data_IF_372920703635
#
_entry.id   IF_372920703635
#
_cell.length_a   1.000
_cell.length_b   1.000
_cell.length_c   1.000
_cell.angle_alpha   90.00
_cell.angle_beta   90.00
_cell.angle_gamma   90.00
#
_symmetry.space_group_name_H-M   'P 1'
#
loop_
_entity.id
_entity.type
_entity.pdbx_description
1 polymer ?
#
# COMPACT_ATOMS: atom_id res chain seq x y z
N UNK A 1 60.99 -40.37 32.59
CA UNK A 1 59.89 -41.11 33.12
C UNK A 1 60.65 -41.66 34.77
N UNK A 2 59.93 -41.22 36.15
CA UNK A 2 60.49 -41.89 37.04
C UNK A 2 59.38 -42.13 37.39
N UNK A 3 59.22 -43.86 38.08
CA UNK A 3 58.63 -44.85 38.16
C UNK A 3 58.08 -44.14 39.59
N UNK A 4 56.34 -43.80 40.06
CA UNK A 4 56.18 -44.07 41.34
C UNK A 4 56.85 -44.80 42.11
N UNK A 5 57.61 -44.45 43.36
CA UNK A 5 57.97 -45.40 44.40
C UNK A 5 56.47 -46.18 45.16
N UNK A 6 56.59 -47.00 45.55
CA UNK A 6 55.62 -48.25 46.14
C UNK A 6 54.71 -47.82 46.94
N UNK A 7 55.27 -47.20 47.71
CA UNK A 7 54.41 -46.10 48.95
C UNK A 7 53.28 -45.20 48.19
N UNK A 8 53.73 -44.42 46.89
CA UNK A 8 52.82 -43.22 46.30
C UNK A 8 51.46 -44.15 45.63
N UNK A 9 52.01 -45.20 44.92
CA UNK A 9 50.69 -46.33 44.42
C UNK A 9 50.29 -46.79 45.36
N UNK A 10 50.31 -47.17 46.78
CA UNK A 10 49.81 -48.09 47.95
C UNK A 10 49.04 -47.14 48.74
N UNK A 11 49.49 -45.83 48.66
CA UNK A 11 48.59 -44.38 49.68
C UNK A 11 47.67 -43.91 47.90
N UNK A 12 47.67 -43.82 46.94
CA UNK A 12 46.90 -43.60 45.66
C UNK A 12 45.67 -44.93 45.96
N UNK A 13 45.99 -45.99 45.74
CA UNK A 13 44.94 -47.40 46.12
C UNK A 13 43.96 -47.08 47.25
N UNK A 14 44.81 -47.01 48.36
CA UNK A 14 44.26 -46.95 49.99
C UNK A 14 43.21 -45.24 49.82
N UNK A 15 43.47 -44.56 49.01
CA UNK A 15 42.52 -42.81 48.84
C UNK A 15 41.50 -43.51 47.76
N UNK A 16 41.50 -44.60 47.08
CA UNK A 16 40.57 -44.53 45.94
C UNK A 16 39.86 -45.88 46.47
N UNK A 17 40.32 -46.43 47.55
CA UNK A 17 39.62 -47.76 47.90
C UNK A 17 38.66 -47.37 49.48
N UNK A 18 38.97 -45.75 49.84
CA UNK A 18 38.23 -45.06 51.17
C UNK A 18 36.60 -44.45 50.19
N UNK A 19 37.58 -43.66 49.65
CA UNK A 19 36.43 -42.70 48.74
C UNK A 19 35.13 -44.08 48.17
N UNK A 20 35.27 -45.18 47.48
CA UNK A 20 34.38 -46.13 46.92
C UNK A 20 33.74 -46.64 48.58
N UNK A 21 34.83 -47.15 49.28
CA UNK A 21 33.82 -47.43 50.14
C UNK A 21 32.82 -46.54 51.14
N UNK A 22 33.17 -45.10 51.21
CA UNK A 22 32.19 -43.83 51.57
C UNK A 22 31.62 -43.76 50.83
N UNK A 23 31.48 -43.71 49.86
CA UNK A 23 30.37 -43.66 48.67
C UNK A 23 29.43 -45.14 48.85
N UNK A 24 29.62 -46.02 48.92
CA UNK A 24 28.79 -46.71 49.04
C UNK A 24 28.32 -47.44 50.14
N UNK A 25 28.68 -46.61 51.32
CA UNK A 25 28.10 -46.59 52.46
C UNK A 25 27.26 -45.71 52.28
N UNK A 26 27.08 -44.34 51.76
CA UNK A 26 26.29 -42.89 51.86
C UNK A 26 25.08 -43.59 50.56
N UNK A 27 25.48 -44.08 49.52
CA UNK A 27 24.65 -44.67 48.09
C UNK A 27 23.88 -46.02 48.52
N UNK A 28 24.51 -46.52 48.80
CA UNK A 28 23.44 -48.02 49.58
C UNK A 28 23.82 -49.37 48.33
N UNK A 29 24.92 -48.96 47.40
CA UNK A 29 25.51 -49.44 46.34
C UNK A 29 26.93 -49.45 46.02
N UNK A 30 27.49 -50.99 46.26
CA UNK A 30 28.83 -51.14 45.83
C UNK A 30 29.35 -51.32 44.56
N UNK A 31 28.48 -51.86 43.75
CA UNK A 31 28.47 -51.96 42.22
C UNK A 31 28.48 -50.31 41.90
N UNK A 32 29.17 -49.70 41.04
CA UNK A 32 28.57 -48.89 39.98
C UNK A 32 27.26 -49.19 38.82
N UNK A 33 26.20 -48.49 39.06
CA UNK A 33 25.35 -48.62 38.26
C UNK A 33 25.35 -48.01 37.53
N UNK A 34 24.39 -48.77 36.07
CA UNK A 34 24.63 -47.96 34.91
C UNK A 34 24.84 -46.26 34.78
N UNK A 35 25.30 -45.67 34.15
CA UNK A 35 25.41 -44.45 34.46
C UNK A 35 24.57 -43.80 33.81
N UNK A 36 23.44 -42.67 35.08
CA UNK A 36 22.10 -42.51 34.44
C UNK A 36 22.57 -41.42 33.48
N UNK A 37 21.73 -41.43 32.49
CA UNK A 37 21.86 -41.21 30.81
C UNK A 37 21.35 -41.63 29.53
N UNK A 38 22.23 -42.81 29.79
CA UNK A 38 22.36 -43.71 28.61
C UNK A 38 21.22 -44.00 27.69
N UNK A 39 19.83 -44.13 28.81
CA UNK A 39 18.42 -44.54 28.20
C UNK A 39 18.04 -43.28 27.67
N UNK A 40 18.38 -42.49 28.21
CA UNK A 40 17.41 -40.54 27.62
C UNK A 40 18.52 -40.51 26.24
N UNK A 41 19.99 -40.67 26.03
CA UNK A 41 20.80 -40.42 24.99
C UNK A 41 20.14 -41.46 23.71
N UNK A 42 19.61 -42.80 24.01
CA UNK A 42 19.15 -43.66 23.03
C UNK A 42 17.70 -42.87 22.33
N UNK A 43 16.98 -42.86 23.34
CA UNK A 43 15.59 -41.89 23.13
C UNK A 43 15.65 -40.78 22.28
N UNK A 44 16.54 -39.95 22.68
CA UNK A 44 17.34 -39.04 21.75
C UNK A 44 17.56 -38.94 20.50
N UNK A 45 18.71 -39.94 20.18
CA UNK A 45 18.96 -40.53 18.92
C UNK A 45 18.05 -40.98 18.28
N UNK A 46 16.55 -42.45 18.97
CA UNK A 46 15.58 -42.68 18.16
C UNK A 46 14.93 -41.33 17.64
N UNK A 47 14.08 -40.56 18.30
CA UNK A 47 13.66 -38.99 18.12
C UNK A 47 14.65 -38.57 16.82
N UNK A 48 15.63 -38.24 16.73
CA UNK A 48 16.16 -37.42 15.70
C UNK A 48 16.29 -38.22 14.52
N UNK A 49 16.49 -39.33 14.33
CA UNK A 49 16.41 -39.95 13.04
C UNK A 49 15.07 -40.00 12.47
N UNK A 50 14.30 -40.06 13.29
CA UNK A 50 12.57 -40.25 13.26
C UNK A 50 12.39 -38.95 12.28
N UNK A 51 12.47 -37.70 13.15
CA UNK A 51 12.41 -36.24 12.44
C UNK A 51 13.36 -36.26 11.35
N UNK A 52 14.40 -36.24 11.40
CA UNK A 52 15.57 -36.23 10.00
C UNK A 52 14.76 -37.04 8.87
N UNK A 53 14.03 -38.72 9.04
CA UNK A 53 13.40 -39.40 8.18
C UNK A 53 12.11 -38.88 7.68
N UNK A 54 11.60 -38.19 8.33
CA UNK A 54 9.87 -37.58 8.26
C UNK A 54 10.49 -36.04 7.73
N UNK A 55 11.45 -35.33 7.41
CA UNK A 55 11.85 -34.55 6.99
C UNK A 55 12.23 -35.01 4.67
N UNK A 56 12.96 -36.10 5.44
CA UNK A 56 13.38 -36.42 3.93
C UNK A 56 12.57 -36.74 3.13
N UNK A 57 11.25 -37.41 3.96
CA UNK A 57 10.07 -38.08 3.15
C UNK A 57 9.32 -36.83 2.93
N UNK A 58 9.40 -35.84 3.14
CA UNK A 58 8.53 -34.57 2.92
C UNK A 58 9.00 -33.85 1.94
N UNK A 59 10.37 -33.82 1.91
CA UNK A 59 11.24 -32.90 0.80
C UNK A 59 11.11 -34.38 -0.76
N UNK A 60 11.11 -35.15 -0.38
CA UNK A 60 10.54 -36.39 -1.80
C UNK A 60 9.24 -36.08 -2.35
N UNK A 61 8.12 -36.20 -0.99
CA UNK A 61 6.80 -36.00 -1.83
C UNK A 61 6.36 -34.22 -2.11
N UNK A 62 6.88 -33.41 -1.35
CA UNK A 62 6.71 -32.25 -1.95
C UNK A 62 7.89 -31.34 -2.63
N UNK A 63 8.51 -32.10 -3.58
CA UNK A 63 9.82 -31.31 -4.23
C UNK A 63 9.69 -29.61 -4.30
N UNK A 64 10.44 -28.75 -3.85
CA UNK A 64 10.46 -27.64 -4.75
C UNK A 64 9.75 -26.94 -5.95
N UNK A 65 9.06 -26.30 -6.07
CA UNK A 65 8.66 -25.80 -7.31
C UNK A 65 9.51 -25.35 -8.00
N UNK A 66 9.72 -25.86 -9.38
CA UNK A 66 10.99 -25.60 -9.87
C UNK A 66 10.88 -24.42 -10.60
N UNK A 67 11.87 -23.55 -11.59
CA UNK A 67 11.93 -22.95 -12.84
C UNK A 67 10.71 -22.92 -13.35
N UNK A 68 10.25 -23.68 -14.22
CA UNK A 68 8.54 -24.20 -15.11
C UNK A 68 8.83 -23.20 -16.20
N UNK A 69 7.38 -23.18 -16.72
CA UNK A 69 7.36 -21.94 -17.78
C UNK A 69 6.33 -20.64 -16.87
N UNK A 70 6.61 -20.53 -15.60
CA UNK A 70 5.97 -19.55 -14.91
C UNK A 70 6.58 -18.40 -15.66
N UNK A 71 5.60 -16.88 -16.09
CA UNK A 71 6.24 -16.22 -16.65
C UNK A 71 6.62 -14.64 -15.88
N UNK A 72 6.30 -14.95 -14.42
CA UNK A 72 6.67 -13.71 -13.46
C UNK A 72 7.05 -14.90 -12.50
N UNK A 73 8.63 -14.70 -11.81
CA UNK A 73 9.47 -15.58 -10.95
C UNK A 73 9.36 -14.27 -9.94
N UNK A 74 9.50 -14.81 -8.32
CA UNK A 74 9.56 -14.35 -7.11
C UNK A 74 11.11 -15.12 -6.70
N UNK A 75 12.22 -14.56 -6.27
CA UNK A 75 13.39 -14.65 -5.35
C UNK A 75 13.04 -15.28 -3.75
N UNK A 76 12.33 -16.56 -2.95
CA UNK A 76 11.90 -16.16 -1.95
C UNK A 76 12.84 -15.87 -0.70
N UNK A 77 13.80 -15.92 -1.43
CA UNK A 77 15.43 -15.20 0.11
C UNK A 77 15.56 -13.95 -0.27
N UNK A 78 15.58 -12.92 -1.07
CA UNK A 78 15.58 -11.58 -1.52
C UNK A 78 14.20 -10.82 -2.19
N UNK A 79 13.38 -11.43 -2.21
CA UNK A 79 12.35 -10.65 -2.92
C UNK A 79 12.03 -9.90 -3.82
N UNK A 80 13.41 -10.55 -4.79
CA UNK A 80 13.20 -10.02 -6.09
C UNK A 80 12.45 -10.86 -7.16
N UNK A 81 12.07 -9.75 -8.10
CA UNK A 81 11.34 -10.02 -9.70
C UNK A 81 12.05 -9.93 -10.58
N UNK A 82 11.50 -11.07 -10.89
CA UNK A 82 11.90 -11.81 -12.69
C UNK A 82 11.08 -12.02 -13.81
N UNK A 83 10.84 -11.71 -15.05
CA UNK A 83 10.35 -11.77 -15.98
C UNK A 83 10.80 -13.02 -16.90
N UNK A 84 10.07 -13.84 -17.52
CA UNK A 84 10.60 -14.64 -18.61
C UNK A 84 10.18 -13.94 -19.98
N UNK A 85 10.97 -13.69 -20.62
CA UNK A 85 10.97 -13.21 -22.14
C UNK A 85 11.90 -14.21 -23.35
N UNK A 86 10.56 -14.78 -23.71
CA UNK A 86 11.50 -16.42 -24.43
C UNK A 86 12.29 -17.26 -23.36
N UNK A 87 13.10 -17.82 -23.82
CA UNK A 87 14.00 -18.60 -23.17
C UNK A 87 14.90 -17.98 -22.10
N UNK A 88 14.57 -16.13 -21.64
CA UNK A 88 15.53 -15.75 -21.02
C UNK A 88 15.04 -15.40 -19.48
N UNK A 89 15.51 -14.98 -18.58
CA UNK A 89 15.42 -14.28 -17.66
C UNK A 89 15.53 -12.57 -17.05
N UNK A 90 14.99 -12.13 -17.17
CA UNK A 90 15.64 -10.77 -16.79
C UNK A 90 14.87 -10.38 -15.51
N UNK A 91 15.97 -9.62 -14.42
CA UNK A 91 15.43 -9.22 -13.69
C UNK A 91 14.15 -7.77 -13.81
N UNK A 92 13.54 -7.34 -12.77
CA UNK A 92 12.68 -6.38 -13.28
C UNK A 92 12.24 -5.62 -11.59
N UNK A 93 12.48 -4.53 -11.72
CA UNK A 93 12.53 -3.33 -10.91
C UNK A 93 10.77 -3.57 -10.29
N UNK A 94 9.92 -3.76 -10.55
CA UNK A 94 8.71 -3.88 -9.86
C UNK A 94 7.77 -5.06 -10.33
N UNK A 95 6.78 -4.97 -9.72
CA UNK A 95 5.34 -5.75 -10.30
C UNK A 95 4.78 -5.33 -11.27
N UNK A 96 4.15 -3.86 -11.70
CA UNK A 96 3.54 -3.00 -12.91
C UNK A 96 4.37 -3.67 -13.70
N UNK A 97 5.70 -3.24 -14.04
CA UNK A 97 6.02 -3.47 -15.12
C UNK A 97 6.76 -5.23 -15.38
N UNK A 98 6.32 -6.47 -14.91
CA UNK A 98 6.62 -7.69 -14.91
C UNK A 98 5.25 -7.77 -15.40
N UNK A 99 4.24 -7.50 -14.48
CA UNK A 99 2.91 -7.69 -15.44
C UNK A 99 2.52 -6.85 -16.78
N UNK A 100 3.16 -5.89 -17.05
CA UNK A 100 2.53 -5.32 -18.17
C UNK A 100 3.43 -6.10 -19.36
N UNK A 101 5.13 -6.90 -18.80
CA UNK A 101 5.34 -7.62 -20.07
C UNK A 101 4.72 -9.12 -20.06
N UNK A 102 4.09 -9.78 -18.85
CA UNK A 102 4.22 -11.16 -18.97
C UNK A 102 2.17 -11.70 -18.64
N UNK A 103 1.91 -10.35 -18.40
CA UNK A 103 -0.05 -10.23 -17.91
C UNK A 103 -0.03 -10.15 -16.28
N UNK A 104 -1.62 -10.30 -16.38
CA UNK A 104 -2.08 -10.20 -14.97
C UNK A 104 -1.56 -11.69 -13.83
N UNK A 105 -0.73 -12.51 -14.37
CA UNK A 105 -0.11 -13.67 -13.21
C UNK A 105 0.09 -13.00 -12.23
N UNK A 106 0.15 -14.01 -11.02
CA UNK A 106 0.91 -14.13 -9.89
C UNK A 106 2.20 -14.35 -9.70
N UNK A 107 3.23 -13.41 -9.07
CA UNK A 107 4.55 -14.14 -9.66
C UNK A 107 4.89 -15.63 -8.69
N UNK A 108 5.60 -16.45 -9.53
CA UNK A 108 5.57 -17.90 -8.43
C UNK A 108 6.67 -17.76 -7.76
N UNK A 109 6.90 -17.92 -5.91
CA UNK A 109 8.00 -17.85 -5.50
C UNK A 109 9.14 -19.14 -5.76
N UNK A 110 10.27 -18.56 -6.44
CA UNK A 110 11.57 -19.77 -6.54
C UNK A 110 12.68 -19.64 -5.92
N UNK A 111 13.34 -20.75 -5.19
CA UNK A 111 14.85 -20.49 -4.98
C UNK A 111 15.79 -19.57 -5.81
N UNK A 112 16.38 -18.51 -5.36
CA UNK A 112 17.29 -18.36 -5.91
C UNK A 112 18.21 -18.99 -6.92
N UNK A 113 18.58 -20.20 -6.12
CA UNK A 113 19.54 -21.01 -6.98
C UNK A 113 18.62 -22.01 -8.39
N UNK A 114 17.83 -21.69 -7.82
CA UNK A 114 16.68 -22.16 -9.48
C UNK A 114 17.26 -21.25 -10.79
N UNK A 115 17.19 -19.77 -10.23
CA UNK A 115 16.49 -18.66 -11.24
C UNK A 115 17.98 -18.35 -11.40
N UNK A 116 19.45 -18.89 -10.77
CA UNK A 116 20.70 -19.13 -11.41
C UNK A 116 21.31 -19.71 -12.27
N UNK A 117 20.41 -20.64 -12.60
CA UNK A 117 20.76 -21.86 -13.57
C UNK A 117 19.88 -20.97 -14.81
N UNK A 118 18.83 -20.49 -14.96
CA UNK A 118 18.49 -20.02 -15.97
C UNK A 118 19.30 -18.78 -16.89
N UNK A 119 19.11 -18.87 -18.46
CA UNK A 119 19.84 -17.67 -18.55
C UNK A 119 19.52 -16.36 -18.56
N UNK A 120 20.06 -15.50 -17.89
CA UNK A 120 20.25 -14.05 -17.75
C UNK A 120 20.31 -12.71 -18.83
N UNK A 121 19.67 -12.46 -18.69
CA UNK A 121 19.37 -10.57 -19.04
C UNK A 121 19.32 -9.95 -18.46
N UNK A 122 19.67 -8.43 -19.02
CA UNK A 122 19.78 -7.30 -18.49
C UNK A 122 18.26 -7.01 -17.82
N UNK A 123 18.12 -5.94 -16.91
CA UNK A 123 17.20 -5.96 -15.84
C UNK A 123 16.06 -4.66 -16.67
N UNK A 124 14.80 -5.11 -16.99
CA UNK A 124 13.84 -4.79 -17.59
C UNK A 124 13.02 -4.10 -16.55
N UNK A 125 12.23 -2.63 -17.15
CA UNK A 125 11.02 -2.21 -16.45
C UNK A 125 10.77 -0.95 -16.46
N UNK A 126 10.11 0.10 -15.68
CA UNK A 126 9.87 1.11 -14.99
C UNK A 126 10.31 1.42 -14.41
N UNK A 127 11.54 2.64 -13.89
CA UNK A 127 12.07 2.78 -12.54
C UNK A 127 11.02 3.83 -11.99
N UNK A 128 10.92 3.57 -10.94
CA UNK A 128 9.35 4.65 -9.79
C UNK A 128 8.13 4.13 -10.45
N UNK A 129 7.71 2.74 -11.09
CA UNK A 129 5.98 2.28 -11.53
C UNK A 129 5.92 1.57 -9.71
N UNK A 130 5.13 0.74 -9.68
CA UNK A 130 4.21 0.51 -8.52
C UNK A 130 4.88 -0.72 -8.27
N UNK A 131 5.85 -1.24 -6.75
CA UNK A 131 5.89 -2.58 -6.11
C UNK A 131 5.34 -3.59 -6.48
N UNK A 132 4.01 -2.45 -5.70
CA UNK A 132 2.97 -3.42 -5.12
C UNK A 132 1.61 -2.74 -5.90
N UNK A 133 0.68 -4.16 -6.19
CA UNK A 133 -0.43 -3.31 -7.20
C UNK A 133 -1.96 -4.16 -6.18
N UNK A 134 -2.09 -3.30 -5.26
CA UNK A 134 -3.50 -3.56 -4.76
C UNK A 134 -4.29 -3.70 -5.64
N UNK A 135 -5.79 -4.37 -4.67
CA UNK A 135 -6.52 -4.57 -5.29
C UNK A 135 -7.25 -3.34 -5.74
N UNK A 136 -8.25 -3.08 -7.42
CA UNK A 136 -8.70 -1.78 -7.30
C UNK A 136 -10.07 -1.61 -6.73
N UNK A 137 -10.32 -0.54 -5.89
CA UNK A 137 -11.63 0.04 -5.46
C UNK A 137 -12.90 -0.37 -6.65
N UNK A 138 -13.69 -0.47 -5.87
CA UNK A 138 -14.98 -0.78 -7.00
C UNK A 138 -15.31 0.29 -7.44
N UNK A 139 -16.45 0.06 -8.62
CA UNK A 139 -16.40 1.29 -9.71
C UNK A 139 -17.71 2.24 -8.86
N UNK A 140 -18.71 1.72 -7.40
CA UNK A 140 -19.53 2.11 -6.52
C UNK A 140 -18.37 3.32 -5.34
N UNK A 141 -17.54 2.73 -5.31
CA UNK A 141 -16.86 3.88 -4.39
C UNK A 141 -16.84 5.15 -4.27
N UNK A 142 -17.04 5.37 -2.74
CA UNK A 142 -17.09 7.08 -2.51
C UNK A 142 -15.54 7.68 -2.74
N UNK A 143 -15.48 8.73 -3.28
CA UNK A 143 -14.23 9.98 -2.88
C UNK A 143 -14.77 10.83 -2.50
N UNK A 144 -13.86 11.46 -1.83
CA UNK A 144 -13.89 12.71 -0.91
C UNK A 144 -12.95 13.38 -0.76
N UNK A 145 -12.96 14.88 -1.02
CA UNK A 145 -11.87 15.80 -0.79
C UNK A 145 -11.92 16.62 -0.11
N UNK A 146 -11.45 16.30 1.39
CA UNK A 146 -11.55 17.04 2.28
C UNK A 146 -11.10 18.09 3.05
N UNK A 147 -11.28 19.58 3.54
CA UNK A 147 -10.43 20.33 3.68
C UNK A 147 -10.16 20.45 5.20
N UNK A 148 -9.58 20.76 5.79
CA UNK A 148 -9.43 21.01 7.46
C UNK A 148 -8.19 21.88 7.69
N UNK A 149 -8.13 22.34 8.61
CA UNK A 149 -7.22 23.15 8.96
C UNK A 149 -5.49 23.22 9.16
N UNK A 150 -5.56 21.57 8.84
CA UNK A 150 -4.21 21.03 8.73
C UNK A 150 -3.91 20.63 7.08
N UNK A 151 -4.73 20.36 6.27
CA UNK A 151 -4.73 20.65 4.69
C UNK A 151 -5.35 20.30 4.13
N UNK A 152 -5.15 19.82 3.05
CA UNK A 152 -6.33 19.02 2.02
C UNK A 152 -5.55 17.45 2.01
N UNK A 153 -6.95 16.73 2.60
CA UNK A 153 -6.94 15.15 2.24
C UNK A 153 -7.92 15.06 1.18
N UNK A 154 -7.37 13.59 0.44
CA UNK A 154 -8.26 12.84 -0.25
C UNK A 154 -8.50 11.59 -0.16
N UNK A 155 -9.49 11.20 -0.13
CA UNK A 155 -10.05 9.98 0.66
C UNK A 155 -11.05 9.10 -0.77
N UNK A 156 -10.08 8.00 -0.34
CA UNK A 156 -11.07 6.75 -1.63
C UNK A 156 -11.39 5.92 -1.12
N UNK A 157 -12.71 5.10 -1.37
CA UNK A 157 -13.04 3.88 -1.07
C UNK A 157 -13.49 3.55 0.51
N UNK A 158 -13.88 5.06 1.39
CA UNK A 158 -14.26 4.95 3.16
C UNK A 158 -15.47 6.08 2.23
N UNK A 159 -16.91 5.04 2.99
CA UNK A 159 -18.18 5.60 2.81
C UNK A 159 -17.86 6.22 4.47
N UNK A 160 -18.82 8.00 3.96
CA UNK A 160 -18.31 8.85 5.01
C UNK A 160 -18.82 8.09 6.53
N UNK A 161 -18.46 7.79 7.32
CA UNK A 161 -19.17 7.28 8.64
C UNK A 161 -20.39 8.64 9.25
N UNK A 162 -21.70 8.51 9.16
CA UNK A 162 -22.26 10.33 9.71
C UNK A 162 -21.62 11.24 9.42
N UNK A 163 -21.19 11.34 8.36
CA UNK A 163 -21.02 13.29 7.92
C UNK A 163 -22.17 13.90 8.35
N UNK A 164 -22.47 14.97 9.25
CA UNK A 164 -23.51 16.07 9.38
C UNK A 164 -23.77 16.33 7.97
N UNK A 165 -24.59 15.64 7.07
CA UNK A 165 -24.78 15.88 5.62
C UNK A 165 -25.27 17.64 5.58
N UNK A 166 -24.84 18.41 4.87
CA UNK A 166 -25.09 19.48 4.29
C UNK A 166 -26.33 19.38 3.84
N UNK A 167 -27.67 20.33 3.72
CA UNK A 167 -28.55 20.12 2.88
C UNK A 167 -28.44 20.43 1.42
N UNK A 168 -28.23 19.78 0.75
CA UNK A 168 -28.20 19.60 -0.66
C UNK A 168 -29.00 21.69 -1.22
N UNK A 169 -30.04 21.57 -0.45
CA UNK A 169 -30.69 22.47 -1.14
C UNK A 169 -30.10 23.99 -0.18
N UNK A 170 -29.32 23.59 0.75
CA UNK A 170 -28.57 25.17 1.58
C UNK A 170 -27.65 25.32 0.83
N UNK A 171 -26.97 26.46 0.57
CA UNK A 171 -25.74 27.21 0.17
C UNK A 171 -24.53 27.20 1.01
N UNK A 172 -23.47 26.74 1.10
CA UNK A 172 -22.35 27.19 1.52
C UNK A 172 -21.03 27.73 1.20
N UNK A 173 -21.26 29.43 2.20
CA UNK A 173 -20.26 30.08 1.19
C UNK A 173 -18.86 29.83 1.53
N UNK A 174 -18.24 29.53 0.53
CA UNK A 174 -16.48 29.48 0.57
C UNK A 174 -15.82 30.93 0.03
N UNK A 175 -14.72 30.57 0.16
CA UNK A 175 -13.75 31.76 -0.27
C UNK A 175 -12.64 30.64 -0.84
N UNK A 176 -12.05 31.48 -1.98
CA UNK A 176 -10.56 30.91 -2.40
C UNK A 176 -9.38 31.22 -1.46
N UNK A 177 -8.04 31.05 -2.03
CA UNK A 177 -7.04 31.66 -1.05
C UNK A 177 -7.04 32.51 -1.56
N UNK A 178 -7.15 33.14 -3.07
CA UNK A 178 -7.74 34.15 -3.33
C UNK A 178 -8.72 35.68 -3.08
N UNK A 179 -9.25 35.36 -2.32
CA UNK A 179 -10.61 35.55 -1.78
C UNK A 179 -11.23 35.86 -2.28
N UNK A 180 -11.68 35.33 -3.32
CA UNK A 180 -12.71 34.98 -4.15
C UNK A 180 -13.79 34.50 -3.56
N UNK A 181 -15.16 34.88 -3.50
CA UNK A 181 -16.20 34.28 -2.99
C UNK A 181 -17.31 33.55 -3.99
N UNK A 182 -17.44 32.17 -3.64
CA UNK A 182 -18.69 31.62 -3.99
C UNK A 182 -19.37 30.83 -2.81
N UNK A 183 -20.98 30.65 -3.69
CA UNK A 183 -22.13 29.51 -3.00
C UNK A 183 -21.98 28.82 -3.53
N UNK A 184 -21.40 27.15 -2.28
CA UNK A 184 -21.79 25.95 -3.43
C UNK A 184 -23.16 25.57 -2.82
N UNK A 185 -24.00 24.92 -3.73
CA UNK A 185 -25.25 24.28 -3.33
C UNK A 185 -25.67 23.23 -4.16
N UNK A 186 -26.32 22.36 -3.80
CA UNK A 186 -26.61 20.98 -5.44
C UNK A 186 -25.15 20.49 -6.11
N UNK A 187 -24.16 20.45 -5.02
CA UNK A 187 -22.93 20.02 -5.66
C UNK A 187 -22.23 21.26 -6.74
N UNK A 188 -22.76 22.09 -6.70
CA UNK A 188 -22.43 23.70 -8.04
C UNK A 188 -21.85 24.49 -7.43
N UNK A 189 -20.57 25.36 -7.63
CA UNK A 189 -20.03 26.40 -7.29
C UNK A 189 -21.01 27.90 -7.91
N UNK A 190 -21.22 28.71 -7.49
CA UNK A 190 -21.09 29.82 -8.25
C UNK A 190 -20.73 31.10 -7.72
N UNK A 191 -20.01 32.01 -8.28
CA UNK A 191 -19.49 33.07 -8.13
C UNK A 191 -20.44 34.11 -7.52
N UNK A 192 -19.89 35.16 -6.64
CA UNK A 192 -20.63 35.96 -6.15
C UNK A 192 -19.95 37.07 -5.26
N UNK A 193 -20.35 38.52 -5.43
CA UNK A 193 -19.93 39.49 -4.80
C UNK A 193 -19.62 39.30 -3.42
N UNK A 194 -18.40 39.73 -2.78
CA UNK A 194 -17.89 39.73 -1.42
C UNK A 194 -18.47 40.57 -1.00
N UNK A 195 -19.81 41.47 -1.38
CA UNK A 195 -20.49 42.37 -0.60
C UNK A 195 -21.53 42.42 -1.13
N UNK A 196 -22.15 41.29 -1.03
CA UNK A 196 -23.25 40.86 -1.84
C UNK A 196 -24.34 40.65 0.07
N UNK A 197 -25.41 41.08 0.33
CA UNK A 197 -25.96 41.16 1.65
C UNK A 197 -26.25 39.17 2.15
N UNK A 198 -26.06 38.32 0.91
CA UNK A 198 -26.43 36.98 1.54
C UNK A 198 -25.23 36.34 2.36
N UNK A 199 -23.95 37.47 2.19
CA UNK A 199 -22.78 36.92 3.43
C UNK A 199 -22.89 37.36 4.57
N UNK A 200 -24.14 38.53 4.79
CA UNK A 200 -24.30 39.00 6.25
C UNK A 200 -24.28 37.73 7.55
N UNK A 201 -25.08 37.15 6.85
CA UNK A 201 -25.42 35.80 8.02
C UNK A 201 -24.56 34.88 7.98
N UNK A 202 -23.18 34.78 7.20
CA UNK A 202 -22.87 33.84 7.52
C UNK A 202 -21.33 34.00 6.57
N UNK A 203 -19.91 33.90 8.00
CA UNK A 203 -19.17 34.02 6.58
C UNK A 203 -18.48 33.12 5.85
N UNK A 204 -17.87 33.34 5.08
CA UNK A 204 -17.17 32.27 3.98
C UNK A 204 -16.48 31.93 4.99
N UNK A 205 -16.30 30.27 4.40
CA UNK A 205 -15.68 29.64 5.22
C UNK A 205 -13.90 29.35 4.31
N UNK A 206 -12.84 29.64 4.10
CA UNK A 206 -11.45 29.61 3.49
C UNK A 206 -11.20 27.70 2.88
N UNK A 207 -11.39 27.99 1.83
CA UNK A 207 -10.88 26.43 1.53
C UNK A 207 -9.85 26.43 0.09
N UNK A 208 -9.18 25.00 -0.05
CA UNK A 208 -8.41 24.90 -1.02
C UNK A 208 -8.87 25.21 -2.38
N UNK A 209 -7.98 26.33 -3.21
CA UNK A 209 -7.81 25.82 -4.65
C UNK A 209 -8.51 24.10 -4.97
N UNK A 210 -7.72 23.03 -4.89
CA UNK A 210 -8.09 22.02 -5.18
C UNK A 210 -9.68 21.58 -4.77
N UNK A 211 -10.07 21.53 -3.48
CA UNK A 211 -11.08 21.41 -3.33
C UNK A 211 -12.51 22.21 -4.07
N UNK A 212 -11.81 23.74 -4.27
CA UNK A 212 -13.10 24.61 -4.81
C UNK A 212 -12.97 23.81 -6.20
N UNK A 213 -11.79 23.66 -7.11
CA UNK A 213 -11.81 23.05 -8.50
C UNK A 213 -12.67 22.04 -8.35
N UNK A 214 -12.19 21.14 -7.32
CA UNK A 214 -13.43 19.79 -7.58
C UNK A 214 -15.04 19.96 -7.88
N UNK A 215 -15.55 21.18 -7.24
CA UNK A 215 -16.69 21.34 -7.52
C UNK A 215 -17.55 22.33 -8.83
N UNK A 216 -18.20 21.33 -9.77
CA UNK A 216 -18.83 22.25 -11.16
C UNK A 216 -18.51 23.70 -10.77
N UNK A 217 -18.56 24.59 -11.61
CA UNK A 217 -18.78 25.61 -11.63
C UNK A 217 -20.18 25.72 -12.61
N UNK A 218 -21.18 27.07 -12.09
CA UNK A 218 -22.51 27.29 -12.31
C UNK A 218 -22.40 28.52 -12.09
N UNK A 219 -22.85 29.29 -13.76
CA UNK A 219 -23.59 30.81 -14.23
C UNK A 219 -23.56 31.54 -12.81
N UNK A 220 -23.19 32.84 -12.92
CA UNK A 220 -23.18 33.76 -11.77
C UNK A 220 -25.01 33.85 -11.73
N UNK A 221 -25.35 33.63 -10.76
CA UNK A 221 -26.99 34.00 -10.23
C UNK A 221 -27.03 35.57 -9.59
N UNK A 222 -27.84 36.20 -10.60
CA UNK A 222 -28.27 37.32 -10.50
C UNK A 222 -29.05 38.04 -8.94
N UNK A 223 -29.50 36.81 -8.45
CA UNK A 223 -30.06 36.51 -7.07
C UNK A 223 -30.05 35.47 -6.30
N UNK A 224 -29.69 35.31 -5.57
CA UNK A 224 -30.20 34.26 -4.51
C UNK A 224 -30.84 34.11 -3.80
N UNK A 225 -31.60 33.20 -4.59
CA UNK A 225 -32.80 32.60 -3.66
C UNK A 225 -32.86 31.76 -3.01
N UNK A 226 -32.47 31.15 -1.69
CA UNK A 226 -32.11 29.95 -0.84
C UNK A 226 -31.96 29.88 0.42
N UNK A 227 -31.56 29.42 1.66
CA UNK A 227 -30.88 29.39 2.33
C UNK A 227 -29.56 29.06 2.65
N UNK A 228 -28.85 30.21 3.33
CA UNK A 228 -27.61 29.33 3.90
C UNK A 228 -27.07 28.77 5.07
N UNK A 229 -26.49 27.40 4.54
CA UNK A 229 -26.44 26.40 5.31
C UNK A 229 -25.36 27.55 7.11
N UNK A 230 -26.29 27.00 8.01
CA UNK A 230 -25.50 27.62 9.27
C UNK A 230 -24.20 26.27 9.59
N UNK A 231 -23.39 26.69 10.12
CA UNK A 231 -22.30 25.93 10.06
C UNK A 231 -22.10 25.39 12.04
N UNK A 232 -22.04 24.45 11.96
CA UNK A 232 -22.03 24.01 13.91
C UNK A 232 -20.74 24.48 14.00
N UNK A 233 -20.28 25.28 14.82
CA UNK A 233 -19.50 25.60 15.50
C UNK A 233 -17.89 25.20 15.37
N UNK A 234 -18.28 23.54 15.98
CA UNK A 234 -17.44 22.57 16.10
C UNK A 234 -16.79 21.97 14.59
N UNK A 235 -17.16 22.08 13.69
CA UNK A 235 -16.97 21.61 12.50
C UNK A 235 -15.73 22.11 11.45
N UNK A 236 -14.47 22.07 11.86
CA UNK A 236 -13.56 22.39 11.48
C UNK A 236 -12.70 21.89 9.96
N UNK A 237 -13.55 20.25 9.47
CA UNK A 237 -13.53 19.58 8.57
C UNK A 237 -14.78 20.26 7.15
N UNK A 238 -14.64 20.50 5.89
CA UNK A 238 -16.00 20.19 4.74
C UNK A 238 -15.05 19.54 3.60
N UNK A 239 -16.15 18.51 3.76
CA UNK A 239 -15.70 17.44 2.56
C UNK A 239 -16.72 17.63 1.11
N UNK A 240 -16.53 17.41 -0.04
CA UNK A 240 -17.00 17.02 -0.74
C UNK A 240 -16.82 15.44 -1.40
N UNK A 241 -18.32 15.33 -2.39
CA UNK A 241 -18.28 13.84 -2.22
C UNK A 241 -17.98 13.69 -3.22
N UNK A 242 -17.96 12.17 -4.13
CA UNK A 242 -18.61 12.02 -5.30
C UNK A 242 -18.89 10.71 -5.55
N UNK A 243 -19.80 10.20 -5.98
CA UNK A 243 -19.65 8.23 -6.12
C UNK A 243 -19.14 8.41 -7.99
N UNK A 244 -18.20 7.32 -7.66
CA UNK A 244 -17.55 6.93 -9.08
C UNK A 244 -18.24 6.74 -10.07
N UNK A 245 -19.20 6.14 -9.81
CA UNK A 245 -20.90 5.67 -10.88
C UNK A 245 -21.41 6.74 -11.13
N UNK A 246 -21.56 8.28 -10.54
CA UNK A 246 -22.16 9.40 -10.02
C UNK A 246 -20.92 10.53 -10.35
N UNK A 247 -20.28 10.65 -11.78
CA UNK A 247 -19.44 11.69 -10.79
C UNK A 247 -19.99 13.28 -10.88
N UNK A 248 -20.80 13.33 -11.38
CA UNK A 248 -21.75 15.12 -11.25
C UNK A 248 -22.53 15.12 -9.92
N UNK A 249 -22.88 13.98 -9.35
CA UNK A 249 -23.85 14.18 -7.93
C UNK A 249 -23.19 14.39 -6.93
N UNK A 250 -22.67 15.50 -6.52
CA UNK A 250 -21.80 15.90 -5.74
C UNK A 250 -22.41 16.51 -4.21
N UNK A 251 -21.96 15.63 -3.37
CA UNK A 251 -22.30 16.07 -1.83
C UNK A 251 -21.79 16.78 -1.29
N UNK A 252 -22.24 17.54 -0.15
CA UNK A 252 -21.79 18.09 0.91
C UNK A 252 -21.50 17.92 2.12
N UNK A 253 -20.07 17.80 3.01
CA UNK A 253 -20.50 17.54 4.54
C UNK A 253 -19.85 18.26 5.22
N UNK A 254 -19.81 18.47 6.44
CA UNK A 254 -19.32 19.70 7.23
C UNK A 254 -19.00 18.63 8.74
N UNK A 255 -17.82 18.32 9.62
CA UNK A 255 -17.55 17.78 10.79
C UNK A 255 -16.31 17.94 11.63
N UNK A 256 -16.15 17.40 12.66
CA UNK A 256 -14.96 17.88 13.34
C UNK A 256 -13.80 17.50 12.99
N UNK A 257 -13.76 16.21 12.28
CA UNK A 257 -12.46 16.12 11.48
C UNK A 257 -12.96 14.99 10.33
N UNK A 258 -11.68 14.12 9.71
CA UNK A 258 -11.65 13.93 8.27
C UNK A 258 -12.52 12.13 9.14
N UNK A 259 -13.54 12.50 7.29
CA UNK A 259 -14.69 10.76 7.51
C UNK A 259 -13.97 9.71 7.62
N UNK A 260 -12.55 9.27 8.42
CA UNK A 260 -12.22 8.40 8.59
C UNK A 260 -12.80 6.77 8.93
N UNK A 261 -12.40 5.91 8.62
CA UNK A 261 -12.87 4.28 9.98
C UNK A 261 -11.69 4.49 10.89
N UNK A 262 -12.38 4.57 11.69
CA UNK A 262 -11.70 4.08 13.09
C UNK A 262 -10.60 3.56 13.18
N UNK A 263 -9.31 4.54 13.42
CA UNK A 263 -8.10 4.16 13.36
C UNK A 263 -7.60 3.77 12.45
N UNK A 264 -7.72 4.62 10.87
CA UNK A 264 -7.39 4.58 9.71
C UNK A 264 -6.70 5.72 9.58
N UNK A 265 -5.26 5.81 9.22
CA UNK A 265 -4.11 7.63 9.14
C UNK A 265 -3.79 7.45 7.38
N UNK A 266 -4.59 8.35 6.82
CA UNK A 266 -4.12 9.01 5.95
C UNK A 266 -2.47 9.25 5.51
N UNK A 267 -2.01 8.63 4.10
CA UNK A 267 -0.46 8.54 3.88
C UNK A 267 0.01 10.47 3.82
N UNK A 268 0.43 10.55 4.23
CA UNK A 268 0.54 11.98 3.91
C UNK A 268 1.93 11.87 2.68
N UNK A 269 1.84 13.23 1.60
CA UNK A 269 2.13 13.50 0.46
C UNK A 269 3.38 14.45 1.06
N UNK A 270 4.98 13.62 0.15
CA UNK A 270 6.29 14.66 0.19
C UNK A 270 5.77 15.87 -0.34
N UNK A 271 4.91 16.43 -1.06
CA UNK A 271 4.46 17.52 -1.62
C UNK A 271 4.02 18.41 -0.63
N UNK A 272 3.11 17.77 0.28
CA UNK A 272 2.23 18.14 1.91
C UNK A 272 2.97 20.18 1.95
N UNK A 273 2.10 20.93 2.46
CA UNK A 273 2.41 22.13 2.56
C UNK A 273 0.96 22.78 3.39
N UNK A 274 0.62 22.34 3.89
CA UNK A 274 -0.38 22.07 5.14
C UNK A 274 -1.75 23.33 4.42
N UNK A 275 -1.88 24.10 4.66
CA UNK A 275 -3.47 24.54 4.06
C UNK A 275 -2.86 25.51 3.17
N UNK A 276 -1.93 25.13 2.44
CA UNK A 276 -1.69 25.81 0.92
C UNK A 276 -2.25 24.96 -0.17
N UNK A 277 -1.81 25.47 -1.55
CA UNK A 277 -2.92 24.92 -2.58
C UNK A 277 -2.77 23.35 -2.97
N UNK A 278 -1.51 22.57 -2.32
CA UNK A 278 -0.73 21.35 -2.41
C UNK A 278 -2.02 20.04 -2.15
N UNK A 279 -1.95 18.78 -2.58
CA UNK A 279 -2.58 17.78 -1.80
C UNK A 279 -2.00 17.51 -0.77
N UNK A 280 -2.33 17.36 0.23
CA UNK A 280 -1.27 17.35 1.82
C UNK A 280 -1.43 15.82 2.10
N UNK A 281 -2.72 14.78 1.74
CA UNK A 281 -2.81 13.60 2.66
C UNK A 281 -3.13 12.97 1.50
N UNK A 282 -3.17 11.61 1.30
CA UNK A 282 -4.78 10.65 0.63
C UNK A 282 -4.69 9.28 1.44
N UNK A 283 -5.78 8.88 1.52
CA UNK A 283 -6.59 7.65 2.22
C UNK A 283 -6.93 6.52 0.98
N UNK A 284 -6.44 5.34 1.41
CA UNK A 284 -6.83 4.62 0.20
C UNK A 284 -6.86 3.53 1.51
N UNK A 285 -8.11 2.73 1.00
CA UNK A 285 -7.51 1.10 2.33
C UNK A 285 -6.40 0.37 1.96
N UNK A 286 -5.36 0.20 3.45
CA UNK A 286 -4.30 -1.29 2.82
C UNK A 286 -4.45 -2.30 1.77
N UNK A 287 -3.58 -2.14 0.86
CA UNK A 287 -3.81 -3.22 0.11
C UNK A 287 -4.71 -3.00 -1.36
N UNK A 288 -5.10 -1.62 -1.51
CA UNK A 288 -6.07 -1.25 -2.32
C UNK A 288 -5.54 -0.17 -3.32
N UNK A 289 -6.00 0.14 -4.51
CA UNK A 289 -5.72 0.37 -5.91
C UNK A 289 -6.79 1.07 -6.10
N UNK A 290 -6.95 2.70 -7.01
CA UNK A 290 -7.32 2.95 -7.75
C UNK A 290 -7.72 2.81 -9.43
N UNK A 291 -8.14 2.69 -10.01
CA UNK A 291 -8.65 2.89 -11.62
C UNK A 291 -9.70 3.71 -11.97
N UNK A 292 -8.87 4.74 -12.58
CA UNK A 292 -10.17 5.89 -12.65
C UNK A 292 -9.59 6.66 -13.85
N UNK A 293 -10.83 7.43 -14.42
CA UNK A 293 -10.35 8.19 -15.64
C UNK A 293 -10.76 10.11 -15.36
N UNK A 294 -10.33 10.99 -15.90
CA UNK A 294 -10.69 12.28 -15.70
C UNK A 294 -12.27 12.10 -16.21
N UNK A 295 -13.38 12.70 -15.34
CA UNK A 295 -14.74 12.88 -16.07
C UNK A 295 -14.72 14.39 -16.44
N UNK A 296 -15.45 14.81 -17.74
CA UNK A 296 -15.61 16.18 -18.30
C UNK A 296 -16.74 16.28 -17.18
N UNK A 297 -16.69 17.93 -17.63
CA UNK A 297 -18.01 18.51 -16.53
C UNK A 297 -19.33 18.11 -17.55
N UNK A 298 -19.43 17.29 -18.63
CA UNK A 298 -20.68 17.04 -19.08
C UNK A 298 -20.76 15.63 -19.15
N UNK A 299 -19.82 14.49 -18.21
CA UNK A 299 -20.22 13.37 -17.57
C UNK A 299 -19.80 12.54 -18.87
N UNK A 300 -18.76 12.91 -19.77
CA UNK A 300 -18.58 12.14 -20.89
C UNK A 300 -16.85 11.41 -20.32
N UNK A 301 -16.96 10.33 -20.35
CA UNK A 301 -16.00 9.70 -20.20
C UNK A 301 -14.87 9.35 -21.22
N UNK A 302 -13.70 10.48 -21.45
CA UNK A 302 -12.98 10.40 -22.41
C UNK A 302 -11.19 10.66 -21.80
N UNK A 303 -10.46 10.39 -22.06
CA UNK A 303 -9.09 10.07 -22.08
C UNK A 303 -8.28 9.20 -21.54
N UNK A 304 -6.85 9.26 -21.42
CA UNK A 304 -6.44 8.23 -20.35
C UNK A 304 -7.00 7.42 -18.97
N UNK A 305 -6.11 6.02 -18.63
CA UNK A 305 -6.79 5.89 -17.61
C UNK A 305 -5.74 5.90 -16.49
N UNK A 306 -6.18 6.02 -15.21
CA UNK A 306 -5.46 6.69 -14.18
C UNK A 306 -5.14 5.16 -13.30
N UNK A 307 -3.72 4.86 -12.48
CA UNK A 307 -4.14 4.18 -11.70
C UNK A 307 -3.46 4.80 -10.62
N UNK A 308 -4.12 4.88 -9.27
CA UNK A 308 -3.71 5.45 -7.98
C UNK A 308 -2.90 4.24 -7.26
N UNK A 309 -1.89 3.98 -6.23
CA UNK A 309 -1.62 3.53 -5.32
C UNK A 309 -1.94 3.28 -4.40
N UNK A 310 -1.35 2.74 -3.42
CA UNK A 310 -1.60 2.91 -1.54
C UNK A 310 -0.96 4.59 -1.20
N UNK A 311 0.08 4.58 -1.83
CA UNK A 311 0.90 5.53 -1.25
C UNK A 311 0.20 6.90 -2.36
N UNK A 312 -0.49 6.73 -3.06
CA UNK A 312 -1.58 8.13 -3.10
C UNK A 312 -0.66 8.80 -4.77
N UNK A 313 -0.20 8.20 -5.48
CA UNK A 313 1.08 8.48 -6.93
C UNK A 313 -0.19 7.82 -7.61
N UNK A 314 -0.27 8.99 -8.98
CA UNK A 314 -0.88 8.66 -10.14
C UNK A 314 0.00 8.20 -10.67
N UNK A 315 -0.42 7.30 -11.94
CA UNK A 315 -0.14 6.79 -12.83
C UNK A 315 -0.50 6.34 -14.02
N UNK A 316 0.01 7.27 -15.00
CA UNK A 316 -0.93 7.23 -16.35
C UNK A 316 -1.10 5.79 -16.95
N UNK A 317 -1.76 5.08 -17.38
CA UNK A 317 -2.15 3.77 -17.85
C UNK A 317 -2.48 4.37 -19.41
N UNK A 318 -1.77 3.93 -20.48
CA UNK A 318 -1.43 4.50 -21.76
C UNK A 318 -3.03 3.66 -22.14
N UNK A 319 -3.14 2.11 -22.00
CA UNK A 319 -4.45 1.56 -22.91
C UNK A 319 -4.69 1.01 -22.24
N UNK A 320 -6.28 0.08 -22.76
CA UNK A 320 -6.92 -1.10 -22.12
C UNK A 320 -5.95 -2.35 -21.85
N UNK A 321 -5.25 -2.30 -23.20
CA UNK A 321 -4.29 -3.71 -23.15
C UNK A 321 -2.92 -3.60 -21.96
N UNK A 322 -2.50 -2.18 -21.23
CA UNK A 322 -1.84 -2.16 -20.57
C UNK A 322 -2.70 -2.54 -19.35
N UNK A 323 -3.96 -1.82 -19.14
CA UNK A 323 -5.18 -2.14 -17.57
C UNK A 323 -5.02 -3.34 -17.66
N UNK A 324 -5.37 -4.70 -18.97
CA UNK A 324 -5.76 -5.44 -18.57
C UNK A 324 -4.20 -6.29 -18.13
N UNK A 325 -3.06 -6.16 -18.48
CA UNK A 325 -2.26 -6.67 -18.42
C UNK A 325 -1.55 -6.33 -16.54
N UNK A 326 -2.11 -5.23 -15.83
CA UNK A 326 -1.90 -4.79 -15.10
C UNK A 326 -2.81 -5.82 -13.71
N UNK A 327 -4.11 -6.09 -14.35
CA UNK A 327 -5.33 -6.81 -13.81
C UNK A 327 -6.14 -5.34 -13.25
N UNK A 328 -6.42 -4.61 -14.54
CA UNK A 328 -7.28 -3.27 -13.64
C UNK A 328 -8.74 -3.55 -14.57
N UNK A 329 -9.61 -3.01 -13.66
CA UNK A 329 -10.97 -3.13 -14.26
C UNK A 329 -11.35 -2.55 -15.48
N UNK A 330 -11.84 -2.76 -16.58
CA UNK A 330 -12.09 -3.19 -18.00
C UNK A 330 -12.34 -1.28 -18.04
N UNK A 331 -13.48 -0.93 -17.14
CA UNK A 331 -14.45 0.04 -17.00
C UNK A 331 -13.77 1.14 -15.60
N UNK A 332 -12.65 1.75 -16.01
CA UNK A 332 -12.09 2.99 -14.88
C UNK A 332 -13.38 3.82 -14.48
N UNK A 333 -13.68 3.91 -13.53
CA UNK A 333 -14.20 4.85 -12.57
C UNK A 333 -14.64 6.55 -12.88
N UNK A 334 -15.21 7.17 -13.10
CA UNK A 334 -15.35 8.51 -13.06
C UNK A 334 -14.62 9.28 -11.77
N UNK A 335 -13.65 10.43 -12.32
CA UNK A 335 -13.95 11.47 -11.14
C UNK A 335 -13.46 12.85 -12.07
N UNK A 336 -13.54 13.98 -11.03
CA UNK A 336 -13.03 15.32 -11.35
C UNK A 336 -11.59 15.30 -11.61
N UNK A 337 -11.54 16.19 -13.00
CA UNK A 337 -9.74 16.39 -12.78
C UNK A 337 -9.03 16.52 -11.77
N UNK A 338 -9.52 18.14 -11.47
CA UNK A 338 -8.71 18.64 -10.10
C UNK A 338 -8.03 17.20 -9.07
N UNK A 339 -8.77 16.68 -8.48
CA UNK A 339 -8.26 15.49 -7.73
C UNK A 339 -7.33 14.75 -8.29
N UNK A 340 -7.60 14.37 -9.32
CA UNK A 340 -6.48 13.86 -10.26
C UNK A 340 -5.32 14.45 -10.35
N UNK A 341 -5.15 15.72 -10.51
CA UNK A 341 -4.33 16.62 -10.56
C UNK A 341 -3.25 17.57 -9.60
N UNK A 342 -4.31 17.49 -8.33
CA UNK A 342 -3.50 17.79 -7.63
C UNK A 342 -2.55 16.30 -6.76
N UNK A 343 -2.88 15.25 -7.40
CA UNK A 343 -1.72 13.61 -6.77
C UNK A 343 -0.63 14.17 -7.49
N UNK A 344 0.26 13.45 -6.92
CA UNK A 344 1.88 13.07 -7.73
C UNK A 344 1.70 12.58 -8.58
N UNK A 345 2.28 12.99 -9.47
CA UNK A 345 2.85 12.03 -10.93
C UNK A 345 3.81 10.90 -10.99
N UNK A 346 3.46 10.02 -11.40
CA UNK A 346 4.85 8.61 -11.38
C UNK A 346 4.53 8.62 -13.32
N UNK A 347 5.63 7.78 -13.02
CA UNK A 347 5.73 7.67 -14.90
C UNK A 347 4.50 7.10 -15.75
N UNK A 348 4.93 7.40 -16.74
CA UNK A 348 3.61 6.37 -17.54
C UNK A 348 3.60 4.83 -17.48
N UNK A 349 2.56 3.85 -17.89
CA UNK A 349 2.84 2.24 -17.66
C UNK A 349 2.14 2.32 -19.15
N UNK A 350 3.34 1.10 -19.40
CA UNK A 350 3.00 0.97 -20.81
C UNK A 350 3.73 -0.40 -20.85
N UNK A 351 3.58 -1.49 -22.15
CA UNK A 351 4.21 -2.48 -22.34
C UNK A 351 5.56 -2.26 -22.86
N UNK A 352 5.60 -1.23 -23.66
CA UNK A 352 6.94 -0.69 -24.32
C UNK A 352 8.15 -0.34 -23.35
N UNK A 353 7.28 0.49 -22.35
CA UNK A 353 8.32 1.23 -21.08
C UNK A 353 8.93 -0.11 -20.24
N UNK A 354 8.14 -0.91 -20.20
CA UNK A 354 8.13 -2.12 -19.47
C UNK A 354 9.23 -3.10 -20.36
N UNK A 355 9.43 -3.04 -21.36
CA UNK A 355 10.05 -3.64 -21.77
C UNK A 355 11.96 -3.25 -22.51
N UNK A 356 12.17 -1.61 -22.10
CA UNK A 356 13.30 -1.31 -22.31
C UNK A 356 14.07 -2.11 -20.67
N UNK A 357 15.15 -2.32 -21.56
CA UNK A 357 16.34 -2.65 -20.51
C UNK A 357 17.47 -1.37 -20.35
N UNK A 358 18.14 -1.49 -19.18
CA UNK A 358 18.17 -0.78 -18.18
C UNK A 358 20.13 -1.23 -17.58
N UNK A 359 21.13 -0.56 -17.94
CA UNK A 359 22.41 -0.78 -17.55
C UNK A 359 22.71 -0.03 -16.19
N UNK A 360 22.06 0.99 -16.33
CA UNK A 360 21.96 1.75 -14.96
C UNK A 360 20.56 2.64 -15.15
N UNK A 361 20.36 3.01 -13.80
CA UNK A 361 18.87 3.32 -13.41
C UNK A 361 19.58 4.83 -13.25
N UNK A 362 19.67 6.28 -13.85
CA UNK A 362 19.85 7.31 -13.57
C UNK A 362 18.52 7.95 -12.41
N UNK A 363 18.75 9.34 -11.79
CA UNK A 363 18.14 9.77 -10.66
C UNK A 363 17.44 10.60 -11.96
N UNK A 364 16.11 11.02 -11.69
CA UNK A 364 15.43 11.96 -12.31
C UNK A 364 16.42 13.48 -12.34
N UNK A 365 16.72 14.08 -13.61
CA UNK A 365 17.49 15.13 -13.52
C UNK A 365 16.34 16.44 -12.54
N UNK A 366 17.00 16.70 -11.67
CA UNK A 366 16.10 17.78 -10.70
C UNK A 366 15.68 18.48 -11.47
N UNK A 367 13.94 19.33 -10.91
CA UNK A 367 13.73 20.32 -11.62
C UNK A 367 14.22 21.45 -10.70
#
# INVERSE_FOLDING_TARGET
MTAPTTTQLQLGAHRFAARRLERALRCGQPAGGPAPGRAGLGLGCLISVIVVAGALVLAVVRPQPGLGDAPILLDRASGALYVRVGDTVHPVFNLASARLIAGPTTPRPVAGTEISRARRGPPLGIPGAPGALGAALAATATWSLCDDPAGTTLIAGADPLHPAGIDADEAVPVSSESAAVYLVRRGRRTPVNPADPVLESAAPRRVSSLLLNAVPEAPPAKDFAGRVAEWPAAAVTLCAHWRADDPVGVTLSAGVGLPLPTGATPTVLAQADGPGPALDAVYLPPGRSAYLRAAGVSGRTGGAGYLIDETGVRFTVEDTAAARSLGLPETPAGVPWPMLAGLPAGPRLSREQALLAHDVVLPAPGR
#
